data_IF_415142252419
#
_entry.id   IF_415142252419
#
_cell.length_a   1.000
_cell.length_b   1.000
_cell.length_c   1.000
_cell.angle_alpha   90.00
_cell.angle_beta   90.00
_cell.angle_gamma   90.00
#
_symmetry.space_group_name_H-M   'P 1'
#
loop_
_entity.id
_entity.type
_entity.pdbx_description
1 polymer ?
#
# COMPACT_ATOMS: atom_id res chain seq x y z
N UNK A 1 -7.15 46.23 43.48
CA UNK A 1 -7.26 44.86 42.45
C UNK A 1 -6.79 44.02 42.21
N UNK A 2 -7.25 43.11 42.26
CA UNK A 2 -7.04 41.35 42.55
C UNK A 2 -6.35 41.30 41.12
N UNK A 3 -4.77 41.62 41.36
CA UNK A 3 -4.31 40.54 39.93
C UNK A 3 -4.73 38.53 39.80
N UNK A 4 -5.29 38.40 38.93
CA UNK A 4 -5.47 37.34 39.17
C UNK A 4 -4.47 36.64 37.95
N UNK A 5 -3.27 35.81 38.19
CA UNK A 5 -2.27 35.65 37.31
C UNK A 5 -3.42 34.45 36.71
N UNK A 6 -3.34 34.18 35.55
CA UNK A 6 -3.89 33.62 34.24
C UNK A 6 -3.00 32.33 34.97
N UNK A 7 -3.75 31.60 35.81
CA UNK A 7 -3.25 29.84 36.35
C UNK A 7 -3.54 29.13 34.97
N UNK A 8 -2.31 28.91 34.44
CA UNK A 8 -1.95 27.73 33.82
C UNK A 8 -2.10 26.86 35.01
N UNK A 9 -3.55 26.14 35.88
CA UNK A 9 -3.17 25.42 36.75
C UNK A 9 -4.35 24.26 36.18
N UNK A 10 -3.80 23.45 35.13
CA UNK A 10 -4.34 22.42 34.22
C UNK A 10 -3.61 21.92 33.52
N UNK A 11 -2.27 22.27 32.92
CA UNK A 11 -1.86 21.68 32.12
C UNK A 11 -0.49 21.41 33.01
N UNK A 12 -0.71 20.21 33.43
CA UNK A 12 0.55 19.90 34.09
C UNK A 12 1.91 19.28 32.98
N UNK A 13 2.87 19.81 32.92
CA UNK A 13 3.82 19.04 31.85
C UNK A 13 3.64 17.45 31.19
N UNK A 14 3.29 16.92 32.40
CA UNK A 14 3.11 15.65 31.81
C UNK A 14 1.52 15.15 31.03
N UNK A 15 0.81 16.51 30.91
CA UNK A 15 -0.45 16.41 30.17
C UNK A 15 0.29 17.11 28.71
N UNK A 16 0.66 17.98 28.86
CA UNK A 16 1.87 18.58 27.65
C UNK A 16 2.37 17.41 27.02
N UNK A 17 3.15 17.25 27.47
CA UNK A 17 3.77 15.78 26.65
C UNK A 17 2.60 14.68 26.70
N UNK A 18 1.78 14.54 26.75
CA UNK A 18 0.73 13.29 26.59
C UNK A 18 0.10 14.15 25.13
N UNK A 19 0.26 14.97 25.41
CA UNK A 19 -0.65 16.01 23.76
C UNK A 19 0.32 15.94 23.11
N UNK A 20 1.18 15.80 22.92
CA UNK A 20 2.55 16.18 22.25
C UNK A 20 2.93 15.02 21.94
N UNK A 21 2.69 14.02 22.49
CA UNK A 21 3.05 12.32 21.50
C UNK A 21 2.40 11.41 20.77
N UNK A 22 0.72 12.56 20.95
CA UNK A 22 -0.42 12.21 20.42
C UNK A 22 -0.59 12.83 19.16
N UNK A 23 0.58 13.94 18.76
CA UNK A 23 0.58 14.54 17.54
C UNK A 23 1.82 14.10 16.63
N UNK A 24 2.45 13.28 16.97
CA UNK A 24 3.36 12.03 16.36
C UNK A 24 2.40 11.01 15.68
N UNK A 25 1.97 11.68 14.61
CA UNK A 25 1.08 10.97 13.48
C UNK A 25 2.52 9.95 12.57
N UNK A 26 2.84 9.05 13.25
CA UNK A 26 3.66 8.22 12.47
C UNK A 26 3.41 7.88 11.18
N UNK A 27 3.33 8.79 9.85
CA UNK A 27 3.38 8.95 8.69
C UNK A 27 4.26 7.46 8.17
N UNK A 28 3.28 6.88 8.07
CA UNK A 28 4.46 5.39 7.15
C UNK A 28 5.18 5.67 6.26
N UNK A 29 5.79 5.82 5.65
CA UNK A 29 6.27 5.93 4.37
C UNK A 29 6.11 4.95 3.74
N UNK A 30 5.62 4.79 2.06
CA UNK A 30 6.18 3.71 1.67
C UNK A 30 7.37 3.03 1.13
N UNK A 31 7.90 1.93 1.37
CA UNK A 31 8.78 0.93 0.91
C UNK A 31 9.00 0.14 0.01
N UNK A 32 8.79 0.60 -1.36
CA UNK A 32 8.61 -0.40 -2.48
C UNK A 32 9.84 -0.98 -2.92
N UNK A 33 9.86 -1.91 -2.76
CA UNK A 33 10.28 -3.13 -3.29
C UNK A 33 9.90 -4.25 -4.28
N UNK A 34 11.05 -4.15 -5.09
CA UNK A 34 10.73 -5.12 -6.65
C UNK A 34 10.61 -6.43 -6.16
N UNK A 35 9.83 -7.16 -6.33
CA UNK A 35 9.61 -8.76 -6.47
C UNK A 35 9.57 -9.32 -7.58
N UNK A 36 9.51 -8.87 -8.87
CA UNK A 36 9.36 -9.66 -10.40
C UNK A 36 9.52 -8.72 -11.24
N UNK A 37 10.48 -8.80 -12.01
CA UNK A 37 10.72 -8.67 -13.66
C UNK A 37 10.12 -9.84 -14.87
N UNK A 38 9.85 -9.48 -15.54
CA UNK A 38 9.11 -9.81 -16.59
C UNK A 38 9.73 -10.40 -17.77
N UNK A 39 9.73 -11.34 -18.25
CA UNK A 39 10.49 -11.42 -19.55
C UNK A 39 10.02 -10.41 -21.12
N UNK A 40 8.68 -9.79 -20.50
CA UNK A 40 8.39 -8.86 -21.56
C UNK A 40 9.11 -7.03 -21.14
N UNK A 41 9.24 -7.23 -19.73
CA UNK A 41 10.07 -6.04 -19.44
C UNK A 41 9.44 -5.17 -18.50
N UNK A 42 8.07 -6.23 -17.84
CA UNK A 42 7.05 -5.26 -16.38
C UNK A 42 8.00 -5.41 -15.32
N UNK A 43 8.24 -4.55 -14.53
CA UNK A 43 8.63 -4.65 -12.91
C UNK A 43 7.53 -4.34 -12.25
N UNK A 44 7.68 -5.57 -11.39
CA UNK A 44 6.30 -5.45 -10.13
C UNK A 44 6.87 -4.94 -8.85
N UNK A 45 6.52 -4.35 -7.93
CA UNK A 45 6.62 -3.39 -6.55
C UNK A 45 5.82 -3.72 -6.11
N UNK A 46 6.13 -4.12 -4.55
CA UNK A 46 5.32 -3.86 -3.47
C UNK A 46 5.13 -3.28 -2.70
N UNK A 47 4.47 -2.61 -1.87
CA UNK A 47 5.29 -2.25 -0.41
C UNK A 47 5.30 -2.64 0.74
N UNK A 48 6.34 -2.60 1.31
CA UNK A 48 6.72 -3.36 2.04
C UNK A 48 6.26 -2.96 3.96
N UNK A 49 6.46 -1.55 3.54
CA UNK A 49 5.84 -0.44 4.96
C UNK A 49 4.00 -0.73 4.79
N UNK A 50 3.58 -1.21 4.36
CA UNK A 50 2.63 -1.28 4.15
C UNK A 50 1.38 -2.62 4.11
N UNK A 51 2.30 -3.54 4.40
CA UNK A 51 2.05 -4.98 4.70
C UNK A 51 0.82 -5.35 5.45
N UNK A 52 -0.64 -5.45 5.22
CA UNK A 52 -1.28 -6.20 6.21
C UNK A 52 -1.39 -7.32 6.32
N UNK A 53 -1.06 -8.01 7.20
CA UNK A 53 -1.38 -9.86 7.88
C UNK A 53 -2.61 -9.79 9.02
N UNK A 54 -3.56 -11.06 8.77
CA UNK A 54 -4.59 -11.42 9.31
C UNK A 54 -4.94 -12.80 8.80
N UNK A 55 -4.15 -13.57 9.92
CA UNK A 55 -4.35 -15.07 9.84
C UNK A 55 -3.76 -15.21 8.78
N UNK A 56 -4.39 -15.86 7.33
CA UNK A 56 -4.03 -16.66 6.35
C UNK A 56 -4.06 -15.11 5.27
N UNK A 57 -4.92 -13.85 5.44
CA UNK A 57 -5.27 -13.13 4.53
C UNK A 57 -4.17 -11.88 4.66
N UNK A 58 -3.21 -11.69 3.52
CA UNK A 58 -2.45 -10.69 3.28
C UNK A 58 -3.11 -9.44 2.78
N UNK A 59 -3.31 -8.14 2.99
CA UNK A 59 -3.47 -7.34 2.06
C UNK A 59 -1.96 -6.26 1.45
N UNK A 60 -2.00 -6.26 0.57
CA UNK A 60 -0.58 -5.65 0.00
C UNK A 60 -0.90 -4.55 -1.01
N UNK A 61 -0.07 -3.49 -0.91
CA UNK A 61 0.16 -2.49 -2.20
C UNK A 61 0.86 -2.95 -3.02
N UNK A 62 0.74 -2.97 -4.71
CA UNK A 62 1.56 -3.43 -5.25
C UNK A 62 1.29 -2.49 -6.92
N UNK A 63 2.67 -2.64 -7.41
CA UNK A 63 2.80 -1.83 -8.20
C UNK A 63 3.31 -2.17 -9.62
N UNK A 64 3.08 -1.84 -10.63
CA UNK A 64 3.23 -2.17 -12.39
C UNK A 64 4.04 -1.05 -12.73
N UNK A 65 5.25 -1.18 -13.37
CA UNK A 65 5.96 -0.87 -14.08
C UNK A 65 6.10 -1.26 -15.75
N UNK A 66 4.76 -0.87 -16.86
CA UNK A 66 5.00 -1.16 -17.47
C UNK A 66 6.49 -1.40 -18.93
N UNK A 67 6.59 -1.82 -19.65
CA UNK A 67 7.51 -1.56 -20.17
C UNK A 67 7.24 -1.07 -21.67
N UNK A 68 6.33 -1.69 -22.17
CA UNK A 68 5.06 -0.92 -23.22
C UNK A 68 4.53 -0.45 -22.54
N UNK A 69 3.72 0.42 -23.13
CA UNK A 69 2.13 1.17 -22.49
C UNK A 69 1.32 0.05 -22.92
N UNK A 70 -0.22 -0.31 -21.66
CA UNK A 70 -1.07 -1.18 -22.07
C UNK A 70 -2.05 -0.45 -22.37
N UNK A 71 -3.25 -0.31 -23.02
CA UNK A 71 -4.01 0.99 -23.57
C UNK A 71 -4.00 2.01 -22.77
N UNK A 72 -2.77 2.71 -23.38
CA UNK A 72 -2.11 4.02 -22.80
C UNK A 72 -2.05 4.25 -21.33
N UNK A 73 -1.78 3.48 -20.43
CA UNK A 73 -0.96 3.24 -19.49
C UNK A 73 0.17 2.82 -19.35
N UNK A 74 0.75 3.45 -18.82
CA UNK A 74 2.60 2.94 -18.75
C UNK A 74 2.50 2.85 -16.96
N UNK A 75 2.00 2.97 -15.97
CA UNK A 75 1.92 2.22 -14.37
C UNK A 75 0.92 1.99 -14.30
N UNK A 76 0.50 1.30 -12.82
CA UNK A 76 -0.12 0.38 -12.36
C UNK A 76 -0.28 0.20 -11.36
N UNK A 77 -1.49 0.48 -10.41
CA UNK A 77 -1.13 -0.31 -8.68
C UNK A 77 -2.36 -0.39 -8.47
N UNK A 78 -2.11 -1.01 -7.37
CA UNK A 78 -3.28 -1.81 -6.73
C UNK A 78 -3.12 -2.45 -5.86
N UNK A 79 -4.85 -2.42 -4.92
CA UNK A 79 -4.68 -3.15 -3.62
C UNK A 79 -4.96 -4.37 -3.81
N UNK A 80 -4.32 -5.67 -3.15
CA UNK A 80 -4.49 -7.00 -3.66
C UNK A 80 -4.55 -7.56 -2.20
N UNK A 81 -5.92 -8.22 -1.94
CA UNK A 81 -5.60 -9.28 -0.71
C UNK A 81 -5.29 -10.58 -1.30
N UNK A 82 -4.20 -11.47 -0.72
CA UNK A 82 -3.83 -12.97 -0.95
C UNK A 82 -4.38 -13.48 0.22
N UNK A 83 -5.22 -14.67 -0.36
CA UNK A 83 -4.79 -16.16 0.57
C UNK A 83 -4.16 -17.10 0.67
N UNK A 84 -3.26 -16.96 1.66
CA UNK A 84 -2.51 -18.00 1.98
C UNK A 84 -2.65 -19.36 1.92
N UNK A 85 -3.81 -19.48 2.08
CA UNK A 85 -4.29 -21.06 2.90
C UNK A 85 -4.94 -21.52 1.31
N UNK A 86 -5.32 -20.66 0.56
CA UNK A 86 -6.38 -21.24 -0.76
C UNK A 86 -5.53 -20.77 -1.91
N UNK A 87 -4.25 -19.77 -1.85
CA UNK A 87 -3.38 -19.73 -2.84
C UNK A 87 -4.07 -19.09 -3.82
N UNK A 88 -4.69 -17.79 -3.13
CA UNK A 88 -5.58 -17.01 -4.36
C UNK A 88 -5.39 -15.85 -4.45
N UNK A 89 -5.63 -14.62 -5.17
CA UNK A 89 -5.55 -13.33 -5.04
C UNK A 89 -7.00 -12.80 -5.79
N UNK A 90 -7.32 -11.37 -4.91
CA UNK A 90 -8.67 -10.71 -5.42
C UNK A 90 -8.05 -9.29 -5.31
N UNK A 91 -8.25 -8.35 -6.38
CA UNK A 91 -7.81 -7.15 -6.76
C UNK A 91 -9.07 -6.34 -5.92
N UNK A 92 -8.55 -5.69 -4.79
CA UNK A 92 -9.45 -4.71 -4.10
C UNK A 92 -10.30 -3.46 -4.96
N UNK A 93 -9.02 -2.79 -5.18
CA UNK A 93 -8.96 -1.89 -5.78
C UNK A 93 -7.68 -1.79 -6.65
N UNK A 94 -7.77 -0.43 -8.19
CA UNK A 94 -6.70 -0.23 -9.43
C UNK A 94 -6.77 0.93 -9.81
N UNK A 95 -5.66 1.43 -9.93
CA UNK A 95 -5.27 3.06 -10.73
C UNK A 95 -4.91 2.58 -11.83
N UNK A 96 -4.56 3.14 -12.86
CA UNK A 96 -3.88 3.54 -14.09
C UNK A 96 -3.18 4.56 -13.84
N UNK A 97 -2.18 5.06 -15.03
CA UNK A 97 -1.40 6.34 -14.77
C UNK A 97 -1.02 6.36 -16.20
N UNK A 98 -0.64 7.45 -16.66
CA UNK A 98 -0.32 7.62 -18.33
C UNK A 98 1.33 7.45 -18.00
N UNK A 99 2.36 8.47 -16.83
CA UNK A 99 3.39 7.64 -16.65
C UNK A 99 4.24 6.81 -15.88
N UNK A 100 5.31 6.57 -16.12
CA UNK A 100 5.92 5.35 -15.65
C UNK A 100 6.25 5.62 -13.85
N UNK A 101 5.85 6.51 -13.50
CA UNK A 101 6.39 7.01 -11.90
C UNK A 101 5.03 6.80 -11.28
N UNK A 102 3.99 6.91 -11.59
CA UNK A 102 2.84 6.61 -10.95
C UNK A 102 2.51 8.40 -10.10
N UNK A 103 2.93 9.18 -10.94
CA UNK A 103 3.07 10.61 -10.57
C UNK A 103 1.99 11.80 -11.56
N UNK A 104 1.79 11.59 -12.49
CA UNK A 104 0.46 11.74 -13.50
C UNK A 104 -0.69 12.09 -12.37
N UNK A 105 -2.11 12.32 -12.84
CA UNK A 105 -3.19 12.31 -12.19
C UNK A 105 -3.85 10.63 -12.98
N UNK A 106 -3.93 10.14 -12.28
CA UNK A 106 -4.76 8.83 -12.54
C UNK A 106 -6.05 8.63 -13.59
N UNK A 107 -5.46 8.43 -15.06
CA UNK A 107 -6.29 7.95 -15.91
C UNK A 107 -7.33 7.25 -15.44
N UNK A 108 -7.64 6.06 -14.88
CA UNK A 108 -8.94 5.41 -14.35
C UNK A 108 -8.53 5.07 -12.69
N UNK A 109 -9.70 5.31 -12.44
CA UNK A 109 -9.57 4.04 -10.79
C UNK A 109 -10.81 3.21 -10.30
N UNK A 110 -10.28 1.86 -10.22
CA UNK A 110 -11.83 1.14 -10.06
C UNK A 110 -11.34 0.67 -8.54
N UNK A 111 -12.75 1.34 -7.77
CA UNK A 111 -12.89 0.59 -6.69
C UNK A 111 -13.36 -0.71 -6.11
N UNK A 112 -14.38 -1.53 -7.18
CA UNK A 112 -14.98 -2.16 -7.38
C UNK A 112 -13.77 -3.87 -7.27
N UNK A 113 -14.44 -4.44 -6.05
CA UNK A 113 -13.65 -6.27 -5.95
C UNK A 113 -13.62 -6.84 -7.06
N UNK A 114 -12.62 -7.05 -7.68
CA UNK A 114 -12.83 -8.06 -9.02
C UNK A 114 -13.00 -9.55 -8.29
N UNK A 115 -13.00 -10.19 -9.03
CA UNK A 115 -13.46 -11.75 -9.01
C UNK A 115 -12.11 -12.47 -8.46
N UNK A 116 -12.01 -13.15 -7.50
CA UNK A 116 -11.02 -14.13 -7.06
C UNK A 116 -10.09 -14.74 -7.98
N UNK A 117 -9.01 -14.93 -7.91
CA UNK A 117 -8.39 -16.00 -9.40
C UNK A 117 -7.25 -16.76 -8.17
N UNK A 118 -7.12 -17.87 -8.48
CA UNK A 118 -5.69 -18.71 -8.69
C UNK A 118 -4.69 -18.32 -8.28
N UNK A 119 -3.78 -18.36 -7.94
CA UNK A 119 -2.66 -17.92 -8.23
C UNK A 119 -1.89 -18.73 -8.97
N UNK A 120 -1.35 -19.06 -10.26
CA UNK A 120 -0.37 -19.94 -10.86
C UNK A 120 0.96 -19.81 -11.06
N UNK A 121 1.43 -20.77 -11.06
CA UNK A 121 2.92 -21.11 -11.23
C UNK A 121 3.52 -20.45 -12.37
N UNK A 122 4.64 -19.78 -11.61
CA UNK A 122 5.35 -18.93 -12.60
C UNK A 122 5.04 -17.94 -13.19
N UNK A 123 4.17 -17.00 -12.11
CA UNK A 123 4.01 -15.86 -12.37
C UNK A 123 4.23 -14.94 -11.40
N UNK A 124 4.03 -13.49 -11.57
CA UNK A 124 4.71 -12.45 -10.74
C UNK A 124 3.42 -12.79 -9.38
N UNK A 125 2.57 -12.68 -9.41
CA UNK A 125 1.56 -13.33 -8.16
C UNK A 125 2.29 -14.62 -7.30
N UNK A 126 2.78 -15.16 -8.02
CA UNK A 126 3.85 -16.74 -7.33
C UNK A 126 4.58 -16.20 -6.45
N UNK A 127 5.26 -14.88 -7.38
CA UNK A 127 6.63 -14.86 -6.91
C UNK A 127 5.92 -13.59 -4.83
N UNK A 128 4.87 -12.86 -5.48
CA UNK A 128 4.58 -12.14 -4.35
C UNK A 128 4.05 -12.68 -3.09
N UNK A 129 3.52 -13.91 -3.49
CA UNK A 129 2.93 -14.64 -2.59
C UNK A 129 3.81 -15.48 -1.34
N UNK A 130 5.49 -15.73 -2.05
CA UNK A 130 6.21 -16.54 -1.59
C UNK A 130 6.96 -15.64 -0.66
N UNK A 131 6.82 -14.02 -0.98
CA UNK A 131 7.38 -12.75 -0.06
C UNK A 131 6.31 -12.39 1.22
N UNK A 132 5.16 -13.24 0.80
CA UNK A 132 3.97 -12.38 1.94
C UNK A 132 3.65 -13.63 2.61
N UNK A 133 3.76 -15.12 2.25
CA UNK A 133 3.26 -16.16 2.73
C UNK A 133 3.89 -17.15 3.48
N UNK A 134 4.99 -16.64 4.38
CA UNK A 134 5.55 -17.43 5.11
C UNK A 134 5.43 -16.84 6.53
#
# INVERSE_FOLDING_TARGET
MAYYPVQMRGMNLKKLLLIFLLTFSCNTMAEWVEYSTRANGDVYFFDKARVQKNGNLVNVWNRIRYKTSVMAASSYQSLIKIDCSEYSETTLQSTFYTDKNWTTPAMATNTREKPKVFIKANSASERLADNLCQ
#
